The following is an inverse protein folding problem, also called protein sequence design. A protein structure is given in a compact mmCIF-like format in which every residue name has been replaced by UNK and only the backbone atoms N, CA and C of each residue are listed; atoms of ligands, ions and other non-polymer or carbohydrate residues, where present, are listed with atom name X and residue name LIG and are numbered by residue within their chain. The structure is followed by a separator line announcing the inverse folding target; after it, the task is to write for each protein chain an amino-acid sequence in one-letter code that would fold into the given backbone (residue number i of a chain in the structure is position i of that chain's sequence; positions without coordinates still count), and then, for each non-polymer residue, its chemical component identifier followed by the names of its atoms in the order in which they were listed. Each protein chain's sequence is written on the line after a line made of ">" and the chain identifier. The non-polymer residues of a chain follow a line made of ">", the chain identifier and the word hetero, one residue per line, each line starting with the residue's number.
data_IF_987970960011
#
_entry.id   IF_987970960011
#
_cell.length_a   1.000
_cell.length_b   1.000
_cell.length_c   1.000
_cell.angle_alpha   90.00
_cell.angle_beta   90.00
_cell.angle_gamma   90.00
#
_symmetry.space_group_name_H-M   'P 1'
#
loop_
_entity.id
_entity.type
_entity.pdbx_description
1 polymer ?
#
# COMPACT_ATOMS: atom_id res chain seq x y z
N UNK A 1 -11.89 19.71 -16.47
CA UNK A 1 -10.88 18.70 -15.69
C UNK A 1 -11.43 17.74 -14.64
N UNK A 2 -11.55 16.30 -14.60
CA UNK A 2 -11.74 15.96 -12.89
C UNK A 2 -10.67 15.42 -12.37
N UNK A 3 -11.18 15.01 -11.13
CA UNK A 3 -10.04 14.46 -10.25
C UNK A 3 -10.60 13.66 -9.16
N UNK A 4 -10.44 12.58 -9.52
CA UNK A 4 -10.81 11.58 -8.49
C UNK A 4 -9.87 10.97 -7.20
N UNK A 5 -11.00 11.32 -5.83
CA UNK A 5 -10.39 11.45 -4.40
C UNK A 5 -11.26 9.79 -4.04
N UNK A 6 -9.72 9.02 -3.76
CA UNK A 6 -10.32 7.73 -3.24
C UNK A 6 -9.66 7.45 -2.52
N UNK A 7 -10.33 6.39 -1.19
CA UNK A 7 -9.97 5.65 -0.26
C UNK A 7 -10.05 4.71 0.18
N UNK A 8 -9.80 4.03 1.47
CA UNK A 8 -10.06 2.20 1.68
C UNK A 8 -11.17 1.59 1.12
N UNK A 9 -11.84 1.98 1.12
CA UNK A 9 -13.81 1.77 0.32
C UNK A 9 -13.60 1.58 -0.75
N UNK A 10 -12.56 2.11 -1.78
CA UNK A 10 -12.47 2.21 -3.30
C UNK A 10 -11.72 0.24 -3.70
N UNK A 11 -10.96 -0.16 -2.75
CA UNK A 11 -10.92 -1.52 -2.82
C UNK A 11 -11.56 -2.55 -1.66
N UNK A 12 -12.56 -2.46 -1.56
CA UNK A 12 -13.76 -3.11 -0.38
C UNK A 12 -13.92 -4.26 -1.67
N UNK A 13 -14.53 -4.34 -2.61
CA UNK A 13 -14.79 -5.12 -3.59
C UNK A 13 -13.64 -5.74 -4.19
N UNK A 14 -12.71 -5.18 -4.05
CA UNK A 14 -11.74 -6.22 -4.20
C UNK A 14 -10.70 -6.87 -3.30
N UNK A 15 -11.71 -7.44 -1.72
CA UNK A 15 -11.44 -8.36 -1.43
C UNK A 15 -10.17 -7.84 -0.16
N UNK A 16 -10.42 -6.10 0.07
CA UNK A 16 -9.56 -5.59 0.66
C UNK A 16 -10.22 -4.72 1.97
N UNK A 17 -9.90 -5.34 3.08
CA UNK A 17 -10.26 -5.14 4.22
C UNK A 17 -10.20 -3.62 4.54
N UNK A 18 -11.45 -2.49 5.44
CA UNK A 18 -10.78 -1.37 5.16
C UNK A 18 -10.59 -1.34 6.49
N UNK A 19 -9.87 0.07 6.90
CA UNK A 19 -9.24 0.61 8.36
C UNK A 19 -10.88 0.73 9.03
N UNK A 20 -12.19 1.63 9.17
CA UNK A 20 -13.15 2.22 9.59
C UNK A 20 -14.63 0.91 8.79
N UNK A 21 -15.82 1.16 9.68
CA UNK A 21 -16.70 0.54 9.47
C UNK A 21 -17.10 -0.87 9.71
N UNK A 22 -18.09 -1.69 9.67
CA UNK A 22 -18.37 -2.95 9.99
C UNK A 22 -17.25 -3.71 10.28
N UNK A 23 -16.35 -4.36 11.10
CA UNK A 23 -15.21 -4.90 10.58
C UNK A 23 -13.76 -4.27 9.94
N UNK A 24 -14.02 -2.79 10.18
CA UNK A 24 -12.80 -1.79 10.30
C UNK A 24 -11.81 -2.04 10.82
N UNK A 25 -10.78 -2.37 10.88
CA UNK A 25 -9.18 -2.83 11.29
C UNK A 25 -8.77 -2.15 12.87
N UNK A 26 -9.47 -0.72 12.82
CA UNK A 26 -9.16 -0.34 13.87
C UNK A 26 -10.18 0.49 14.56
N UNK A 27 -11.11 -0.89 14.95
CA UNK A 27 -12.20 -1.08 15.72
C UNK A 27 -12.01 -1.09 17.29
N UNK A 28 -12.09 -0.71 18.05
CA UNK A 28 -11.89 -1.12 19.65
C UNK A 28 -10.78 -0.23 20.12
N UNK A 29 -10.07 -1.06 21.45
CA UNK A 29 -9.13 -0.68 22.51
C UNK A 29 -7.33 -1.56 21.67
N UNK A 30 -7.93 -2.58 21.11
CA UNK A 30 -7.15 -3.35 20.45
C UNK A 30 -6.72 -2.93 18.72
N UNK A 31 -7.31 -2.65 17.85
CA UNK A 31 -7.34 -1.76 17.11
C UNK A 31 -6.52 -0.78 16.89
N UNK A 32 -6.49 0.11 18.12
CA UNK A 32 -6.24 1.68 18.06
C UNK A 32 -4.64 1.13 18.68
N UNK A 33 -4.50 0.43 19.48
CA UNK A 33 -2.89 -0.45 20.04
C UNK A 33 -2.77 -0.68 18.53
N UNK A 34 -2.73 -1.49 18.04
CA UNK A 34 -2.32 -2.07 16.59
C UNK A 34 -2.22 -1.35 15.85
N UNK A 35 -3.31 0.20 15.83
CA UNK A 35 -2.28 1.42 14.89
C UNK A 35 -1.21 1.98 15.19
N UNK A 36 -0.51 2.11 16.79
CA UNK A 36 0.16 2.71 17.46
C UNK A 36 1.38 2.39 16.95
N UNK A 37 1.58 0.55 17.54
CA UNK A 37 3.09 0.11 17.36
C UNK A 37 3.01 -0.92 16.21
N UNK A 38 2.05 -0.90 14.90
CA UNK A 38 2.20 -1.25 13.91
C UNK A 38 2.17 -0.76 12.41
N UNK A 39 2.01 0.80 12.70
CA UNK A 39 1.73 1.41 11.34
C UNK A 39 2.41 2.67 11.78
N UNK A 40 3.17 3.41 13.09
CA UNK A 40 3.88 4.09 13.04
C UNK A 40 5.44 4.30 12.99
N UNK A 41 6.28 5.58 12.71
CA UNK A 41 7.36 5.63 12.70
C UNK A 41 7.48 5.42 14.75
N UNK A 42 7.22 5.28 15.62
CA UNK A 42 7.49 4.90 16.98
C UNK A 42 7.30 3.45 16.72
N UNK A 43 6.28 2.59 16.47
CA UNK A 43 6.48 1.51 16.48
C UNK A 43 7.40 0.57 15.75
N UNK A 44 7.86 0.98 14.67
CA UNK A 44 8.79 0.90 13.87
C UNK A 44 10.47 1.27 14.43
N UNK A 45 10.55 2.06 14.75
CA UNK A 45 11.78 2.50 16.64
C UNK A 45 11.72 1.42 17.30
N UNK A 46 10.73 0.63 17.71
CA UNK A 46 10.93 0.06 19.22
C UNK A 46 10.40 -1.70 18.55
N UNK A 47 9.53 -1.92 17.96
CA UNK A 47 9.12 -2.99 17.49
C UNK A 47 9.05 -3.43 15.83
N UNK A 48 10.25 -3.29 14.90
CA UNK A 48 10.71 -3.38 13.53
C UNK A 48 10.44 -4.58 13.62
N UNK A 49 10.31 -5.72 13.59
CA UNK A 49 10.21 -7.01 13.19
C UNK A 49 8.64 -7.52 13.49
N UNK A 50 7.60 -6.38 14.35
CA UNK A 50 6.47 -6.88 14.51
C UNK A 50 6.00 -5.58 13.58
N UNK A 51 6.20 -4.79 13.37
CA UNK A 51 5.72 -3.93 11.97
C UNK A 51 5.59 -4.41 10.80
N UNK A 52 6.97 -5.00 10.40
CA UNK A 52 7.06 -5.92 9.77
C UNK A 52 6.27 -6.91 9.18
N UNK A 53 5.91 -7.83 10.25
CA UNK A 53 5.12 -9.00 10.24
C UNK A 53 3.67 -8.80 10.31
N UNK A 54 3.07 -7.59 10.83
CA UNK A 54 1.83 -6.98 10.25
C UNK A 54 1.74 -6.26 8.91
N UNK A 55 2.86 -5.78 8.29
CA UNK A 55 2.76 -5.35 7.17
C UNK A 55 2.61 -6.53 6.20
N UNK A 56 3.36 -7.63 6.42
CA UNK A 56 3.17 -8.07 5.39
C UNK A 56 1.93 -9.21 5.62
N UNK A 57 1.51 -9.36 6.81
CA UNK A 57 0.24 -10.37 6.95
C UNK A 57 -1.27 -9.32 6.49
N UNK A 58 -1.48 -8.12 6.62
CA UNK A 58 -2.54 -7.07 7.16
C UNK A 58 -2.68 -6.51 5.74
N UNK A 59 -1.26 -6.24 5.14
CA UNK A 59 -1.23 -5.26 3.55
C UNK A 59 -1.02 -6.35 2.51
N UNK A 60 0.40 -6.90 2.25
CA UNK A 60 1.56 -6.90 1.67
C UNK A 60 0.33 -8.58 0.71
N UNK A 61 0.20 -9.47 1.85
CA UNK A 61 -0.18 -10.62 1.50
C UNK A 61 -2.03 -10.56 1.50
N UNK A 62 -2.84 -9.86 1.44
CA UNK A 62 -4.02 -9.52 0.61
C UNK A 62 -4.17 -8.50 0.05
N UNK A 63 -3.17 -7.73 -0.47
CA UNK A 63 -3.47 -6.86 -1.95
C UNK A 63 -2.42 -7.61 -2.83
N UNK A 64 -1.70 -8.35 -2.72
CA UNK A 64 -0.76 -9.28 -4.00
C UNK A 64 -1.99 -10.21 -4.30
N UNK A 65 -2.76 -10.45 -3.41
CA UNK A 65 -3.24 -11.52 -4.18
C UNK A 65 -5.22 -10.95 -4.26
N UNK A 66 -4.84 -9.29 -4.38
CA UNK A 66 -6.40 -8.69 -4.92
C UNK A 66 -6.27 -8.25 -6.30
N UNK A 67 -7.20 -8.47 -7.16
CA UNK A 67 -7.33 -8.03 -8.57
C UNK A 67 -8.04 -6.57 -8.44
N UNK A 68 -8.32 -6.00 -9.36
CA UNK A 68 -9.08 -4.86 -9.66
C UNK A 68 -10.41 -4.95 -9.70
N UNK A 69 -11.60 -4.79 -9.11
CA UNK A 69 -12.80 -4.74 -9.53
C UNK A 69 -13.38 -4.26 -10.62
N UNK A 70 -14.77 -4.62 -11.35
CA UNK A 70 -15.34 -3.89 -12.07
C UNK A 70 -15.37 -2.16 -12.06
N UNK A 71 -15.70 -1.70 -10.62
CA UNK A 71 -15.77 -0.31 -10.51
C UNK A 71 -14.03 0.50 -11.22
N UNK A 72 -12.74 -0.25 -10.23
CA UNK A 72 -12.16 0.36 -10.95
C UNK A 72 -11.45 0.22 -12.97
N UNK A 73 -11.80 -0.42 -12.78
CA UNK A 73 -12.07 -0.98 -14.73
C UNK A 73 -13.04 -0.45 -15.48
N UNK A 74 -14.13 0.01 -15.23
CA UNK A 74 -14.80 0.94 -15.27
C UNK A 74 -14.51 2.68 -15.42
N UNK A 75 -13.62 2.91 -14.25
CA UNK A 75 -13.22 4.27 -14.02
C UNK A 75 -11.73 4.55 -14.74
N UNK A 76 -10.78 3.71 -15.04
CA UNK A 76 -10.08 3.56 -15.96
C UNK A 76 -10.14 3.49 -17.53
N UNK A 77 -11.49 2.75 -17.84
CA UNK A 77 -12.02 2.86 -19.65
C UNK A 77 -12.41 4.61 -19.76
N UNK A 78 -13.37 4.97 -18.70
CA UNK A 78 -13.70 6.32 -18.17
C UNK A 78 -13.04 7.39 -18.78
N UNK A 79 -11.83 7.42 -17.79
CA UNK A 79 -10.70 8.09 -18.32
C UNK A 79 -10.31 8.13 -19.66
N UNK A 80 -10.08 6.93 -20.17
CA UNK A 80 -9.36 7.17 -21.30
C UNK A 80 -10.38 7.69 -22.65
N UNK A 81 -11.40 6.89 -22.45
CA UNK A 81 -13.06 6.77 -23.98
C UNK A 81 -14.01 8.32 -23.53
N UNK A 82 -13.85 9.08 -22.59
CA UNK A 82 -14.69 10.04 -22.47
C UNK A 82 -13.72 11.18 -22.14
N UNK A 83 -12.74 11.23 -21.24
CA UNK A 83 -11.81 12.25 -20.68
C UNK A 83 -10.76 12.15 -21.95
N UNK A 84 -10.06 11.31 -22.67
CA UNK A 84 -9.07 11.19 -23.36
C UNK A 84 -7.99 11.25 -22.37
N UNK A 85 -7.78 10.40 -21.59
CA UNK A 85 -6.38 10.16 -21.08
C UNK A 85 -5.90 10.98 -19.69
N UNK A 86 -5.04 10.33 -19.30
CA UNK A 86 -4.60 11.14 -17.91
C UNK A 86 -3.95 13.14 -17.53
N UNK A 87 -4.55 13.58 -18.49
CA UNK A 87 -4.38 14.86 -18.61
C UNK A 87 -5.69 15.71 -18.81
N UNK A 88 -6.75 15.03 -18.10
CA UNK A 88 -8.24 15.70 -18.33
C UNK A 88 -8.98 14.98 -17.01
N UNK A 89 -8.30 13.49 -17.07
CA UNK A 89 -8.99 13.01 -15.60
C UNK A 89 -7.84 12.19 -14.74
N UNK A 90 -7.54 12.57 -13.25
CA UNK A 90 -6.53 12.61 -12.68
C UNK A 90 -6.88 11.40 -11.64
N UNK A 91 -6.41 10.60 -10.81
CA UNK A 91 -6.46 9.74 -9.71
C UNK A 91 -6.09 10.37 -8.68
N UNK A 92 -6.33 10.39 -7.37
CA UNK A 92 -5.56 10.81 -6.04
C UNK A 92 -6.16 9.62 -5.20
N UNK A 93 -4.97 9.14 -4.97
CA UNK A 93 -5.58 7.85 -3.90
C UNK A 93 -4.99 7.70 -2.44
N UNK A 94 -5.64 7.64 -1.78
CA UNK A 94 -4.95 7.33 0.03
C UNK A 94 -4.49 5.59 -0.02
N UNK A 95 -4.68 5.02 -1.09
CA UNK A 95 -4.85 3.62 -0.98
C UNK A 95 -3.12 3.27 -1.28
N UNK A 96 -2.63 2.52 -1.28
CA UNK A 96 -1.45 1.92 -1.10
C UNK A 96 -1.02 0.58 -2.14
N UNK A 97 -2.27 -0.02 -2.31
CA UNK A 97 -2.78 -1.62 -3.01
C UNK A 97 -2.46 -1.20 -4.68
N UNK A 98 -2.51 -0.34 -4.78
CA UNK A 98 -2.13 -0.08 -6.47
C UNK A 98 -2.99 -0.78 -7.01
N UNK A 99 -3.83 -0.53 -6.67
CA UNK A 99 -5.23 -1.58 -8.08
C UNK A 99 -5.63 -0.36 -8.99
N UNK A 100 -5.48 1.12 -8.78
CA UNK A 100 -5.82 1.57 -9.67
C UNK A 100 -5.07 1.71 -10.59
N UNK A 101 -3.81 1.45 -10.74
CA UNK A 101 -2.82 1.17 -12.27
C UNK A 101 -2.78 -0.28 -12.67
N UNK A 102 -3.17 -0.84 -11.32
CA UNK A 102 -3.83 -2.47 -12.17
C UNK A 102 -5.03 -2.62 -12.87
N UNK A 103 -6.18 -1.46 -12.79
CA UNK A 103 -7.04 -1.66 -13.70
C UNK A 103 -6.75 -1.20 -14.87
N UNK A 104 -5.46 -0.26 -15.20
CA UNK A 104 -4.74 0.72 -16.50
C UNK A 104 -5.40 2.15 -16.01
N UNK A 105 -5.43 2.48 -15.03
CA UNK A 105 -5.43 4.05 -15.06
C UNK A 105 -4.52 4.58 -14.80
N UNK A 106 -4.21 5.92 -15.99
CA UNK A 106 -3.03 6.84 -15.44
C UNK A 106 -3.30 7.79 -15.04
N UNK A 107 -1.85 8.75 -14.70
CA UNK A 107 -2.02 9.76 -13.47
C UNK A 107 -2.31 9.61 -12.46
N UNK A 108 -1.86 8.53 -11.79
CA UNK A 108 -2.51 7.97 -10.46
C UNK A 108 -1.50 8.84 -9.36
N UNK A 109 -1.63 9.48 -8.52
CA UNK A 109 -0.91 9.97 -7.14
C UNK A 109 -1.59 9.30 -5.69
N UNK A 110 -0.26 8.98 -5.50
CA UNK A 110 -0.31 7.77 -4.41
C UNK A 110 0.45 8.29 -3.41
N UNK A 111 -0.60 9.06 -2.46
CA UNK A 111 -0.19 10.61 -1.55
C UNK A 111 0.22 9.53 -0.36
N UNK A 112 0.16 8.27 0.04
CA UNK A 112 0.67 7.31 1.56
C UNK A 112 1.59 6.45 0.33
N UNK A 113 2.51 6.89 -0.63
CA UNK A 113 3.01 5.57 -0.94
C UNK A 113 2.47 4.45 -1.88
N UNK A 114 3.16 3.06 -1.74
CA UNK A 114 2.60 2.08 -2.35
C UNK A 114 3.60 1.00 -1.42
N UNK A 115 2.80 -0.35 -1.30
CA UNK A 115 3.14 -2.11 -0.92
C UNK A 115 4.10 -2.02 -1.96
N UNK A 116 4.26 -1.72 -2.69
CA UNK A 116 5.43 -2.29 -3.92
C UNK A 116 7.12 -1.48 -3.78
N UNK A 117 7.05 -0.65 -2.86
CA UNK A 117 8.65 0.21 -3.35
C UNK A 117 8.98 -0.18 -1.46
N UNK A 118 10.09 -0.74 -1.49
CA UNK A 118 10.72 -1.14 -0.56
C UNK A 118 12.08 -0.13 -0.62
N UNK A 119 12.39 0.53 0.79
CA UNK A 119 14.09 1.31 0.64
C UNK A 119 14.82 0.55 1.95
N UNK A 120 16.08 1.02 2.39
CA UNK A 120 16.91 0.80 3.32
C UNK A 120 16.72 2.40 4.45
N UNK A 121 16.24 1.70 5.93
CA UNK A 121 16.06 2.85 6.45
C UNK A 121 17.58 3.51 7.02
N UNK A 122 18.41 3.11 6.48
CA UNK A 122 19.72 3.28 7.11
C UNK A 122 20.33 4.52 5.95
N UNK A 123 20.80 3.76 5.05
CA UNK A 123 21.41 4.64 3.72
C UNK A 123 19.76 5.52 2.84
N UNK A 124 19.31 4.82 2.37
CA UNK A 124 17.97 5.28 1.94
C UNK A 124 17.73 4.38 0.79
N UNK A 125 19.11 4.16 -0.11
CA UNK A 125 18.81 3.04 -1.13
C UNK A 125 16.96 2.11 -1.25
N UNK A 126 16.98 2.39 -2.84
CA UNK A 126 16.14 1.06 -3.08
C UNK A 126 16.24 -0.24 -2.52
N UNK A 127 15.05 -1.09 -2.15
CA UNK A 127 15.49 -2.28 -2.09
C UNK A 127 14.51 -3.38 -2.75
N UNK A 128 14.87 -4.49 -3.05
CA UNK A 128 13.80 -5.46 -4.25
C UNK A 128 14.07 -6.59 -3.46
N UNK A 129 13.11 -6.93 -2.18
CA UNK A 129 13.19 -8.16 -1.35
C UNK A 129 12.40 -9.52 -2.83
N UNK A 130 13.03 -10.36 -2.07
CA UNK A 130 12.88 -11.36 -2.73
C UNK A 130 11.00 -11.75 -2.42
N UNK A 131 10.16 -12.14 -3.45
CA UNK A 131 8.79 -12.18 -3.32
C UNK A 131 8.15 -14.03 -3.41
N UNK A 132 7.36 -14.32 -2.21
CA UNK A 132 6.78 -13.45 -1.43
C UNK A 132 7.52 -13.11 -0.40
N UNK A 133 6.90 -12.04 0.28
CA UNK A 133 7.14 -11.69 1.53
C UNK A 133 7.26 -12.76 3.05
N UNK A 134 8.59 -12.80 3.27
CA UNK A 134 8.25 -13.60 4.77
C UNK A 134 8.50 -12.63 5.82
N UNK A 135 7.10 -12.97 6.48
CA UNK A 135 6.41 -12.30 8.26
C UNK A 135 7.81 -12.20 9.12
N UNK A 136 8.30 -13.72 8.92
CA UNK A 136 9.50 -13.88 10.00
C UNK A 136 10.72 -13.50 9.50
N UNK A 137 11.15 -12.63 8.18
CA UNK A 137 12.34 -12.30 7.85
C UNK A 137 12.88 -11.06 7.70
N UNK A 138 12.93 -10.05 8.05
CA UNK A 138 12.99 -8.78 7.19
C UNK A 138 13.94 -8.39 6.76
N UNK A 139 13.92 -7.96 5.50
CA UNK A 139 15.49 -7.97 4.81
C UNK A 139 16.28 -6.99 5.16
N UNK A 140 17.40 -6.95 4.92
CA UNK A 140 18.67 -6.56 4.97
C UNK A 140 19.09 -5.84 3.50
N UNK A 141 19.78 -4.22 3.95
CA UNK A 141 20.06 -4.26 2.41
C UNK A 141 21.63 -4.25 2.22
N UNK A 142 21.51 -4.71 1.15
CA UNK A 142 22.85 -5.76 0.19
C UNK A 142 23.06 -4.10 -0.66
N UNK A 143 22.34 -3.06 -1.02
CA UNK A 143 22.89 -2.11 -2.14
C UNK A 143 23.88 -1.52 -1.50
N UNK A 144 24.38 -1.23 -0.57
CA UNK A 144 25.90 -0.59 0.22
C UNK A 144 26.53 -1.78 1.15
N UNK A 145 27.81 -1.64 0.30
CA UNK A 145 28.61 -2.49 1.52
C UNK A 145 28.43 -1.85 2.72
N UNK A 146 28.39 -3.00 2.99
CA UNK A 146 28.39 -2.83 5.51
C UNK A 146 27.32 -2.30 5.59
N UNK A 147 25.94 -1.13 5.03
CA UNK A 147 25.19 -0.89 5.37
C UNK A 147 24.26 -2.03 6.42
N UNK A 148 24.18 -3.12 6.33
CA UNK A 148 23.18 -4.26 7.22
C UNK A 148 21.75 -3.79 7.43
N UNK A 149 21.22 -2.26 7.17
CA UNK A 149 20.17 -1.44 7.73
C UNK A 149 18.76 -2.19 7.43
N UNK A 150 17.78 -1.94 8.07
CA UNK A 150 16.46 -2.81 8.09
C UNK A 150 16.09 -1.79 6.71
N UNK A 151 15.08 -3.16 5.57
CA UNK A 151 14.05 -2.52 4.51
C UNK A 151 13.02 -2.30 5.45
N UNK A 152 12.04 -1.41 4.50
CA UNK A 152 10.88 -0.77 4.90
C UNK A 152 10.31 -0.89 3.74
#
# INVERSE_FOLDING_TARGET
>A
RCVVFSGGGASADSGIGTFRGAGGAWSGIMGTLALVWGGTPVGWRWTPGYVWSRFVHDFYAPIAAAEPHAGLVALARLQRERFGGGARMQFVTMNVDALHQAAGSEAVAEVHGTVRRFRCTTCGAAAQPTLPLDAAKQPRCEAVPGCGGRVR
#
